data_IF_490606173623
#
_entry.id   IF_490606173623
#
_cell.length_a   1.000
_cell.length_b   1.000
_cell.length_c   1.000
_cell.angle_alpha   90.00
_cell.angle_beta   90.00
_cell.angle_gamma   90.00
#
_symmetry.space_group_name_H-M   'P 1'
#
loop_
_entity.id
_entity.type
_entity.pdbx_description
1 polymer ?
#
# COMPACT_ATOMS: atom_id res chain seq x y z
N UNK A 1 6.38 9.59 -8.80
CA UNK A 1 5.32 8.27 -9.94
C UNK A 1 5.71 7.49 -8.94
N UNK A 2 4.77 6.92 -8.80
CA UNK A 2 4.53 5.45 -8.56
C UNK A 2 4.40 4.85 -9.78
N UNK A 3 4.95 3.27 -10.06
CA UNK A 3 4.20 2.93 -11.03
C UNK A 3 4.81 0.94 -10.49
N UNK A 4 3.20 0.23 -10.19
CA UNK A 4 3.15 -0.54 -9.10
C UNK A 4 2.18 -1.65 -9.85
N UNK A 5 2.68 -3.36 -10.57
CA UNK A 5 1.90 -4.09 -10.55
C UNK A 5 1.77 -5.22 -9.33
N UNK A 6 0.95 -5.37 -8.92
CA UNK A 6 0.45 -6.81 -7.71
C UNK A 6 -0.74 -7.05 -8.18
N UNK A 7 -0.21 -8.89 -8.69
CA UNK A 7 -1.22 -9.96 -9.32
C UNK A 7 -1.11 -10.72 -8.24
N UNK A 8 -2.20 -11.59 -7.71
CA UNK A 8 -2.20 -12.48 -6.77
C UNK A 8 -1.25 -12.64 -5.67
N UNK A 9 -1.19 -11.33 -5.17
CA UNK A 9 0.10 -11.24 -3.97
C UNK A 9 1.43 -11.39 -4.34
N UNK A 10 1.43 -11.30 -5.70
CA UNK A 10 2.92 -11.09 -6.43
C UNK A 10 2.98 -9.99 -6.86
N UNK A 11 4.58 -9.44 -6.66
CA UNK A 11 4.71 -7.93 -7.30
C UNK A 11 5.44 -8.51 -8.83
N UNK A 12 4.97 -7.78 -9.53
CA UNK A 12 5.01 -8.14 -11.14
C UNK A 12 5.90 -6.86 -11.26
N UNK A 13 5.91 -5.09 -11.00
CA UNK A 13 6.25 -4.22 -11.41
C UNK A 13 6.14 -3.44 -9.98
N UNK A 14 7.49 -2.78 -9.95
CA UNK A 14 7.91 -1.68 -8.92
C UNK A 14 8.48 -0.98 -9.33
N UNK A 15 8.40 0.00 -9.66
CA UNK A 15 9.09 1.35 -10.36
C UNK A 15 8.67 2.70 -9.13
N UNK A 16 9.82 3.45 -8.86
CA UNK A 16 9.49 4.68 -8.41
C UNK A 16 10.34 6.03 -8.60
N UNK A 17 9.40 6.94 -9.30
CA UNK A 17 10.47 7.97 -9.69
C UNK A 17 9.73 9.62 -8.91
N UNK A 18 10.61 10.58 -8.36
CA UNK A 18 10.02 11.79 -8.45
C UNK A 18 11.05 12.22 -6.45
N UNK A 19 10.52 13.23 -5.61
CA UNK A 19 10.60 13.24 -4.46
C UNK A 19 10.26 12.32 -3.41
N UNK A 20 10.66 12.07 -2.29
CA UNK A 20 9.60 11.76 -1.76
C UNK A 20 8.49 12.26 -1.29
N UNK A 21 8.40 13.65 -0.86
CA UNK A 21 6.78 14.19 -0.66
C UNK A 21 6.05 14.10 -2.01
N UNK A 22 6.42 13.72 -3.48
CA UNK A 22 5.56 13.24 -4.71
C UNK A 22 5.19 12.20 -4.37
N UNK A 23 5.91 11.19 -4.11
CA UNK A 23 5.91 10.15 -3.64
C UNK A 23 4.66 9.39 -2.81
N UNK A 24 4.91 10.30 -1.24
CA UNK A 24 3.79 10.39 -0.50
C UNK A 24 2.16 10.28 -1.08
N UNK A 25 2.35 11.59 -1.47
CA UNK A 25 1.22 12.37 -2.05
C UNK A 25 0.32 11.11 -2.67
N UNK A 26 1.23 10.75 -3.95
CA UNK A 26 1.23 9.51 -5.23
C UNK A 26 0.29 8.29 -4.18
N UNK A 27 0.72 7.88 -2.87
CA UNK A 27 0.31 6.89 -2.15
C UNK A 27 -0.74 7.08 -1.48
N UNK A 28 -0.64 8.32 -0.85
CA UNK A 28 -2.19 8.94 0.14
C UNK A 28 -3.36 8.56 -0.95
N UNK A 29 -3.40 9.40 -2.23
CA UNK A 29 -4.38 9.02 -2.84
C UNK A 29 -4.60 7.91 -3.36
N UNK A 30 -3.65 6.76 -3.61
CA UNK A 30 -4.25 5.22 -4.14
C UNK A 30 -4.69 4.81 -3.25
N UNK A 31 -4.40 4.81 -1.58
CA UNK A 31 -5.24 4.08 -0.20
C UNK A 31 -6.42 4.76 -0.43
N UNK A 32 -6.50 6.23 -0.05
CA UNK A 32 -7.83 7.00 -0.25
C UNK A 32 -8.72 6.58 -1.58
N UNK A 33 -8.49 6.42 -2.81
CA UNK A 33 -8.85 5.54 -3.75
C UNK A 33 -9.57 4.42 -3.65
N UNK A 34 -8.93 3.51 -3.20
CA UNK A 34 -8.81 1.73 -2.95
C UNK A 34 -10.17 1.77 -1.85
N UNK A 35 -9.63 2.25 -0.67
CA UNK A 35 -10.67 2.91 0.31
C UNK A 35 -11.89 3.17 -0.17
N UNK A 36 -12.26 4.65 -0.70
CA UNK A 36 -13.45 5.01 -1.30
C UNK A 36 -14.08 4.12 -2.21
N UNK A 37 -13.28 3.15 -2.93
CA UNK A 37 -14.03 2.19 -3.83
C UNK A 37 -14.37 0.79 -2.99
N UNK A 38 -13.90 0.65 -1.72
CA UNK A 38 -14.67 -0.48 -1.03
C UNK A 38 -15.74 0.08 -0.23
N UNK A 39 -15.93 0.98 0.37
CA UNK A 39 -17.08 1.44 0.96
C UNK A 39 -17.90 1.65 -0.04
N UNK A 40 -18.07 2.21 -1.29
CA UNK A 40 -18.71 2.40 -2.49
C UNK A 40 -19.69 0.80 -2.64
N UNK A 41 -18.64 0.39 -2.56
CA UNK A 41 -19.00 -1.35 -2.86
C UNK A 41 -19.66 -2.14 -2.21
N UNK A 42 -19.58 -1.63 -0.61
CA UNK A 42 -20.48 -2.45 0.16
C UNK A 42 -19.23 -2.92 1.14
N UNK A 43 -17.89 -3.22 1.38
CA UNK A 43 -16.78 -3.58 1.43
C UNK A 43 -16.79 -3.38 3.21
N UNK A 44 -17.17 -2.46 3.53
CA UNK A 44 -17.40 -1.79 4.92
C UNK A 44 -18.02 -0.21 5.00
N UNK A 45 -18.08 -0.29 6.24
CA UNK A 45 -18.96 1.10 6.22
C UNK A 45 -17.58 2.47 6.76
N UNK A 46 -17.95 3.63 6.19
CA UNK A 46 -17.47 5.01 6.34
C UNK A 46 -16.91 4.82 7.86
N UNK A 47 -18.03 3.89 9.02
CA UNK A 47 -17.89 4.43 10.10
C UNK A 47 -16.81 4.13 10.92
N UNK A 48 -16.26 2.09 9.78
CA UNK A 48 -15.33 1.47 10.45
C UNK A 48 -13.87 2.28 9.92
N UNK A 49 -13.96 3.13 8.72
CA UNK A 49 -12.28 3.34 8.30
C UNK A 49 -11.61 4.00 9.26
N UNK A 50 -11.92 4.48 10.35
CA UNK A 50 -10.32 4.83 11.37
C UNK A 50 -9.97 3.52 11.79
N UNK A 51 -11.14 2.83 12.29
CA UNK A 51 -10.31 1.34 13.19
C UNK A 51 -9.56 0.59 11.69
N UNK A 52 -9.51 0.84 10.40
CA UNK A 52 -8.94 -0.25 9.37
C UNK A 52 -7.75 1.08 8.87
N UNK A 53 -7.77 1.94 8.75
CA UNK A 53 -6.75 2.79 8.28
C UNK A 53 -5.78 2.52 9.52
N UNK A 54 -6.12 2.51 11.30
CA UNK A 54 -5.34 2.33 12.56
C UNK A 54 -4.47 0.52 12.11
N UNK A 55 -5.95 -0.25 11.49
CA UNK A 55 -4.81 -1.85 11.19
C UNK A 55 -4.29 -1.62 10.19
N UNK A 56 -4.27 -0.66 9.27
CA UNK A 56 -3.48 -0.91 8.14
C UNK A 56 -2.16 0.18 8.46
N UNK A 57 -1.93 0.75 8.56
CA UNK A 57 -0.71 1.71 9.66
C UNK A 57 -0.24 0.85 10.09
N UNK A 58 -0.50 -0.11 11.23
CA UNK A 58 0.73 -1.10 11.87
C UNK A 58 0.84 -2.03 11.07
N UNK A 59 -0.27 -2.75 10.14
CA UNK A 59 0.79 -3.70 9.41
C UNK A 59 1.90 -2.90 8.19
N UNK A 60 1.84 -1.21 8.16
CA UNK A 60 2.59 -1.01 7.09
C UNK A 60 3.65 -1.01 8.20
N UNK A 61 3.84 -0.66 9.24
CA UNK A 61 4.88 -0.28 10.01
C UNK A 61 5.33 -1.67 10.29
N UNK A 62 4.77 -2.62 10.66
CA UNK A 62 5.72 -4.01 10.83
C UNK A 62 6.39 -4.63 9.72
N UNK A 63 5.86 -4.54 8.73
CA UNK A 63 6.26 -4.66 7.27
C UNK A 63 7.40 -4.04 7.50
N UNK A 64 7.56 -2.72 7.21
CA UNK A 64 8.55 -1.47 7.07
C UNK A 64 9.79 -2.20 7.48
N UNK A 65 9.57 -2.68 9.43
CA UNK A 65 10.67 -3.26 10.51
C UNK A 65 11.14 -4.05 9.75
N UNK A 66 10.10 -5.17 8.72
CA UNK A 66 11.34 -6.24 8.23
C UNK A 66 11.25 -6.80 7.29
N UNK A 67 11.33 -5.11 6.69
CA UNK A 67 11.74 -5.37 4.83
C UNK A 67 13.10 -5.34 4.44
N UNK A 68 13.70 -5.68 5.28
CA UNK A 68 15.32 -5.90 5.14
C UNK A 68 15.34 -7.79 4.61
N UNK A 69 14.24 -8.05 5.89
CA UNK A 69 14.41 -9.63 5.37
C UNK A 69 13.57 -9.89 4.15
N UNK A 70 12.51 -9.16 3.96
CA UNK A 70 11.62 -9.37 2.63
C UNK A 70 12.30 -8.85 1.21
N UNK A 71 13.04 -8.16 1.56
CA UNK A 71 13.77 -8.00 0.41
C UNK A 71 14.97 -9.35 -0.11
N UNK A 72 15.52 -9.66 0.97
CA UNK A 72 16.13 -10.68 0.89
C UNK A 72 15.61 -12.04 0.37
N UNK A 73 14.00 -12.35 1.05
CA UNK A 73 13.45 -13.47 0.47
C UNK A 73 12.65 -12.86 -0.66
N UNK A 74 12.31 -11.62 -1.39
CA UNK A 74 11.51 -11.20 -2.26
C UNK A 74 12.22 -10.77 -3.21
N UNK A 75 13.64 -10.32 -3.85
CA UNK A 75 14.66 -9.81 -3.90
C UNK A 75 14.42 -9.88 -5.68
N UNK A 76 13.91 -11.08 -5.81
CA UNK A 76 13.92 -11.31 -7.39
C UNK A 76 12.45 -11.08 -8.09
N UNK A 77 11.43 -10.93 -7.00
CA UNK A 77 9.86 -11.07 -7.70
C UNK A 77 9.55 -9.44 -7.83
N UNK A 78 10.45 -8.17 -7.33
CA UNK A 78 10.32 -7.43 -7.69
C UNK A 78 11.44 -6.58 -8.70
#
# INVERSE_FOLDING_TARGET
MLDIKITNKECEKMDFTGTGDELMTELEFIVASVLHTMIEQGGFDKEDLEDILDTFVNNVEATVDNMEQFFNNFKNLC
#
